data_IF_848988051986
#
_entry.id   IF_848988051986
#
_cell.length_a   1.000
_cell.length_b   1.000
_cell.length_c   1.000
_cell.angle_alpha   90.00
_cell.angle_beta   90.00
_cell.angle_gamma   90.00
#
_symmetry.space_group_name_H-M   'P 1'
#
loop_
_entity.id
_entity.type
_entity.pdbx_description
1 polymer ?
#
# COMPACT_ATOMS: atom_id res chain seq x y z
N UNK A 1 -41.26 -24.14 28.75
CA UNK A 1 -40.71 -24.28 30.36
C UNK A 1 -39.66 -24.64 30.36
N UNK A 2 -38.17 -24.11 30.06
CA UNK A 2 -38.05 -23.82 31.26
C UNK A 2 -36.48 -24.90 31.76
N UNK A 3 -35.50 -24.77 30.93
CA UNK A 3 -33.94 -24.85 31.66
C UNK A 3 -33.47 -24.11 31.26
N UNK A 4 -33.30 -22.66 32.45
CA UNK A 4 -32.40 -22.51 33.32
C UNK A 4 -30.75 -22.85 32.42
N UNK A 5 -30.46 -21.60 31.95
CA UNK A 5 -29.50 -20.53 32.82
C UNK A 5 -28.71 -21.55 33.83
N UNK A 6 -27.65 -21.76 33.34
CA UNK A 6 -26.77 -22.39 34.05
C UNK A 6 -25.62 -21.88 33.63
N UNK A 7 -24.98 -20.84 33.24
CA UNK A 7 -23.60 -19.96 33.42
C UNK A 7 -23.54 -18.11 33.59
N UNK A 8 -24.24 -17.77 34.44
CA UNK A 8 -23.43 -17.21 35.88
C UNK A 8 -23.37 -17.71 36.72
N UNK A 9 -22.08 -16.66 37.18
CA UNK A 9 -20.99 -16.86 38.55
C UNK A 9 -19.89 -18.16 38.03
N UNK A 10 -18.85 -17.74 37.56
CA UNK A 10 -17.74 -17.83 37.90
C UNK A 10 -16.42 -17.01 37.51
N UNK A 11 -16.44 -16.29 38.60
CA UNK A 11 -15.26 -15.29 39.04
C UNK A 11 -14.46 -16.21 40.02
N UNK A 12 -13.24 -17.07 38.86
CA UNK A 12 -12.67 -17.11 39.57
C UNK A 12 -11.09 -16.79 39.10
N UNK A 13 -10.03 -15.71 39.91
CA UNK A 13 -9.15 -16.31 39.70
C UNK A 13 -8.64 -15.40 39.03
N UNK A 14 -7.64 -13.90 38.56
CA UNK A 14 -6.55 -13.65 38.48
C UNK A 14 -5.42 -14.62 39.41
N UNK A 15 -5.03 -14.72 37.80
CA UNK A 15 -3.46 -15.86 37.82
C UNK A 15 -2.65 -14.36 37.11
N UNK A 16 -2.19 -14.05 37.93
CA UNK A 16 -1.28 -13.02 36.78
C UNK A 16 0.37 -13.93 37.17
N UNK A 17 0.05 -15.17 36.13
CA UNK A 17 1.58 -15.67 35.85
C UNK A 17 2.50 -15.09 35.01
N UNK A 18 3.38 -13.73 35.54
CA UNK A 18 4.38 -13.65 34.83
C UNK A 18 5.38 -14.35 34.35
N UNK A 19 5.46 -15.02 33.24
CA UNK A 19 6.09 -15.56 32.81
C UNK A 19 7.20 -14.12 32.08
N UNK A 20 8.07 -13.99 32.97
CA UNK A 20 9.41 -13.49 32.54
C UNK A 20 9.82 -14.20 31.43
N UNK A 21 9.45 -14.87 29.95
CA UNK A 21 10.26 -14.90 29.03
C UNK A 21 10.74 -13.66 28.59
N UNK A 22 12.67 -14.07 29.09
CA UNK A 22 13.58 -13.65 28.53
C UNK A 22 13.81 -14.08 27.16
N UNK A 23 13.09 -13.37 26.12
CA UNK A 23 14.17 -13.43 24.58
C UNK A 23 15.19 -13.03 24.50
N UNK A 24 16.37 -14.03 23.80
CA UNK A 24 17.52 -13.78 23.66
C UNK A 24 17.06 -12.80 22.53
N UNK A 25 17.69 -11.41 22.29
CA UNK A 25 18.15 -10.80 21.12
C UNK A 25 17.63 -10.81 20.10
N UNK A 26 16.14 -10.69 19.84
CA UNK A 26 15.61 -9.45 18.40
C UNK A 26 16.83 -8.69 17.74
N UNK A 27 17.62 -8.93 17.14
CA UNK A 27 18.24 -8.53 16.01
C UNK A 27 17.45 -7.37 15.71
N UNK A 28 17.62 -6.15 15.99
CA UNK A 28 16.97 -4.70 15.89
C UNK A 28 17.64 -5.01 14.32
N UNK A 29 17.09 -4.77 12.89
CA UNK A 29 17.45 -5.44 11.98
C UNK A 29 18.05 -3.57 11.81
N UNK A 30 19.64 -3.25 11.32
CA UNK A 30 19.60 -2.49 11.20
C UNK A 30 19.26 -1.78 9.54
N UNK A 31 18.24 -1.54 9.75
CA UNK A 31 17.89 0.16 8.95
C UNK A 31 18.76 1.08 9.46
N UNK A 32 19.97 1.00 9.32
CA UNK A 32 20.74 2.20 9.64
C UNK A 32 20.52 3.21 8.09
N UNK A 33 19.33 3.89 8.50
CA UNK A 33 19.76 5.47 8.48
C UNK A 33 20.52 5.73 6.84
N UNK A 34 20.13 4.82 5.76
CA UNK A 34 20.38 5.39 4.57
C UNK A 34 19.40 6.58 4.44
N UNK A 35 19.69 8.16 4.31
CA UNK A 35 18.82 8.98 3.97
C UNK A 35 18.10 8.61 3.04
N UNK A 36 16.48 7.73 2.71
CA UNK A 36 15.68 7.77 1.70
C UNK A 36 16.08 9.30 1.26
N UNK A 37 16.57 9.16 0.03
CA UNK A 37 16.83 10.14 -0.77
C UNK A 37 15.46 10.02 -1.32
N UNK A 38 14.59 10.53 -1.04
CA UNK A 38 13.70 11.08 -1.97
C UNK A 38 13.81 12.27 -3.00
N UNK A 39 14.30 12.09 -4.22
CA UNK A 39 14.44 12.89 -5.07
C UNK A 39 13.60 13.78 -5.34
N UNK A 40 13.13 14.76 -4.67
CA UNK A 40 12.17 16.23 -4.08
C UNK A 40 12.14 16.86 -5.38
N UNK A 41 12.94 16.74 -6.24
CA UNK A 41 13.23 17.42 -7.45
C UNK A 41 12.91 16.94 -9.14
N UNK A 42 12.36 15.91 -9.28
CA UNK A 42 12.01 15.14 -10.27
C UNK A 42 10.68 15.23 -10.64
N UNK A 43 10.20 15.12 -12.15
CA UNK A 43 8.77 15.22 -12.21
C UNK A 43 8.00 14.36 -11.02
N UNK A 44 6.89 14.81 -10.92
CA UNK A 44 5.82 14.37 -10.10
C UNK A 44 5.20 13.34 -11.09
N UNK A 45 5.43 12.65 -11.52
CA UNK A 45 5.03 11.25 -12.32
C UNK A 45 3.71 10.72 -11.39
N UNK A 46 3.41 10.79 -10.57
CA UNK A 46 2.56 9.96 -9.49
C UNK A 46 1.62 10.84 -9.39
N UNK A 47 1.17 12.19 -9.27
CA UNK A 47 0.58 12.75 -9.30
C UNK A 47 -0.28 13.27 -10.57
N UNK A 48 0.57 13.45 -11.69
CA UNK A 48 0.21 13.09 -13.23
C UNK A 48 -0.24 11.66 -13.41
N UNK A 49 0.22 11.06 -13.10
CA UNK A 49 -0.46 9.55 -12.95
C UNK A 49 -1.21 9.05 -12.61
N UNK A 50 -2.12 10.31 -11.15
CA UNK A 50 -3.02 9.85 -10.68
C UNK A 50 -4.40 10.61 -11.34
N UNK A 51 -4.28 11.86 -11.69
CA UNK A 51 -5.05 12.16 -12.95
C UNK A 51 -5.39 11.68 -14.18
N UNK A 52 -4.21 10.79 -14.89
CA UNK A 52 -4.50 9.96 -15.76
C UNK A 52 -5.91 8.63 -15.52
N UNK A 53 -5.22 8.27 -14.72
CA UNK A 53 -6.11 7.17 -13.82
C UNK A 53 -7.62 7.48 -13.54
N UNK A 54 -7.51 8.76 -13.00
CA UNK A 54 -9.07 8.95 -12.46
C UNK A 54 -9.94 9.52 -14.05
N UNK A 55 -9.16 10.02 -14.65
CA UNK A 55 -9.82 10.24 -16.07
C UNK A 55 -10.49 9.13 -16.81
N UNK A 56 -9.68 8.20 -16.64
CA UNK A 56 -9.68 6.58 -17.30
C UNK A 56 -10.13 6.03 -16.63
N UNK A 57 -11.11 6.45 -15.22
CA UNK A 57 -11.96 5.35 -14.44
C UNK A 57 -10.85 3.98 -13.81
N UNK A 58 -9.74 4.25 -14.13
CA UNK A 58 -8.55 3.14 -13.80
C UNK A 58 -8.11 3.59 -12.50
N UNK A 59 -7.17 2.67 -11.62
CA UNK A 59 -6.44 2.61 -10.73
C UNK A 59 -4.88 2.75 -11.18
N UNK A 60 -4.19 3.94 -10.64
CA UNK A 60 -2.52 4.29 -11.06
C UNK A 60 -1.97 2.97 -10.75
N UNK A 61 -1.06 2.34 -10.90
CA UNK A 61 -0.28 1.18 -10.57
C UNK A 61 1.24 1.54 -10.76
N UNK A 62 1.76 1.90 -11.58
CA UNK A 62 2.97 2.50 -11.97
C UNK A 62 3.00 4.19 -12.36
N UNK A 63 4.05 4.92 -12.00
CA UNK A 63 4.56 5.88 -12.76
C UNK A 63 5.73 6.45 -12.80
N UNK A 64 6.53 6.22 -14.18
CA UNK A 64 7.64 6.64 -13.97
C UNK A 64 8.41 8.02 -14.93
N UNK A 65 9.43 8.43 -14.34
CA UNK A 65 9.81 9.83 -15.40
C UNK A 65 10.73 8.79 -16.00
N UNK A 66 10.49 9.65 -17.72
CA UNK A 66 11.53 9.12 -18.56
C UNK A 66 12.10 10.06 -19.27
N UNK A 67 13.32 10.54 -19.61
CA UNK A 67 13.56 11.00 -21.14
C UNK A 67 13.24 10.72 -22.36
N UNK A 68 12.37 11.22 -23.07
CA UNK A 68 12.17 10.79 -24.66
C UNK A 68 12.77 11.91 -25.60
N UNK A 69 13.84 11.97 -26.02
CA UNK A 69 14.80 12.82 -26.86
C UNK A 69 14.81 13.99 -26.43
N UNK A 70 15.18 14.07 -25.02
CA UNK A 70 15.53 15.41 -24.60
C UNK A 70 14.24 15.93 -23.19
N UNK A 71 13.01 15.40 -23.85
CA UNK A 71 11.65 15.86 -23.07
C UNK A 71 11.58 15.01 -22.04
N UNK A 72 11.04 15.27 -21.04
CA UNK A 72 11.04 14.20 -19.95
C UNK A 72 9.17 14.35 -19.67
N UNK A 73 9.03 13.24 -19.59
CA UNK A 73 7.74 12.62 -19.77
C UNK A 73 7.12 11.63 -18.82
N UNK A 74 6.39 11.38 -18.29
CA UNK A 74 5.73 10.59 -17.63
C UNK A 74 4.67 9.26 -18.04
N UNK A 75 5.88 8.22 -18.21
CA UNK A 75 5.02 6.42 -18.43
C UNK A 75 4.33 6.58 -17.54
N UNK A 76 2.91 6.33 -17.35
CA UNK A 76 1.95 6.05 -16.60
C UNK A 76 0.55 4.24 -16.74
N UNK A 77 1.23 3.75 -15.86
CA UNK A 77 0.61 2.26 -16.58
C UNK A 77 -1.04 2.98 -14.96
N UNK A 78 -2.07 2.19 -16.16
CA UNK A 78 -2.93 2.14 -15.33
C UNK A 78 -4.33 0.72 -15.44
N UNK A 79 -4.40 0.33 -13.91
CA UNK A 79 -5.41 -0.55 -14.77
C UNK A 79 -6.84 -0.23 -14.43
N UNK A 80 -8.03 -0.49 -15.43
CA UNK A 80 -8.94 -0.37 -15.73
C UNK A 80 -9.69 -1.67 -15.61
N UNK A 81 -10.81 -1.22 -14.38
CA UNK A 81 -11.89 -2.44 -14.34
C UNK A 81 -12.56 -2.76 -15.18
N UNK A 82 -12.53 -4.12 -15.69
CA UNK A 82 -13.65 -4.91 -16.73
C UNK A 82 -14.77 -4.99 -15.97
N UNK A 83 -15.68 -4.74 -17.20
CA UNK A 83 -17.07 -4.86 -16.86
C UNK A 83 -17.57 -6.40 -16.74
N UNK A 84 -18.91 -6.99 -16.15
CA UNK A 84 -19.75 -8.29 -16.53
C UNK A 84 -18.73 -9.65 -16.80
N UNK A 85 -17.85 -9.01 -15.39
CA UNK A 85 -16.72 -10.47 -15.59
C UNK A 85 -15.01 -10.43 -16.28
N UNK A 86 -15.44 -9.23 -17.16
CA UNK A 86 -14.23 -8.87 -18.24
C UNK A 86 -12.95 -8.85 -17.12
N UNK A 87 -11.58 -9.06 -17.51
CA UNK A 87 -10.74 -9.36 -16.71
C UNK A 87 -10.32 -7.78 -16.73
N UNK A 88 -9.62 -6.84 -16.10
CA UNK A 88 -8.90 -5.67 -15.73
C UNK A 88 -8.18 -5.50 -17.19
N UNK A 89 -8.20 -4.83 -17.88
CA UNK A 89 -7.53 -4.13 -18.51
C UNK A 89 -6.06 -3.38 -18.18
N UNK A 90 -4.84 -3.37 -18.55
CA UNK A 90 -3.74 -3.02 -18.54
C UNK A 90 -3.76 -1.66 -19.19
N UNK A 91 -3.50 -0.32 -19.12
CA UNK A 91 -3.16 0.51 -19.86
C UNK A 91 -2.28 1.53 -20.14
N UNK A 92 -1.49 1.70 -20.86
CA UNK A 92 -0.34 2.52 -20.44
C UNK A 92 0.03 4.13 -21.65
N UNK A 93 0.17 5.06 -20.46
CA UNK A 93 0.05 6.24 -21.42
C UNK A 93 1.46 7.15 -21.14
N UNK A 94 2.10 7.97 -21.89
CA UNK A 94 3.08 9.02 -22.03
C UNK A 94 2.38 9.97 -22.15
N UNK A 95 2.65 10.64 -21.05
CA UNK A 95 2.41 11.94 -21.17
C UNK A 95 3.46 13.33 -20.31
N UNK A 96 3.16 14.54 -21.21
CA UNK A 96 4.73 15.33 -20.20
C UNK A 96 4.83 15.72 -18.86
N UNK A 97 5.37 15.66 -18.25
CA UNK A 97 5.99 15.81 -17.15
C UNK A 97 5.85 17.21 -16.22
N UNK A 98 4.57 18.02 -17.15
CA UNK A 98 4.63 19.43 -16.86
C UNK A 98 4.29 20.29 -15.31
#
# INVERSE_FOLDING_TARGET
MLRLLAHRTGQIALLAFSLAFSLPGNALADAAGKPLLLAQGGADCYSVGARVAAQQGGQLVQATAENRGGQTVCRVVIVIPGNNGQRPKRAEFVVPAN
#
